data_IF_891235032655
#
_entry.id   IF_891235032655
#
_cell.length_a   1.000
_cell.length_b   1.000
_cell.length_c   1.000
_cell.angle_alpha   90.00
_cell.angle_beta   90.00
_cell.angle_gamma   90.00
#
_symmetry.space_group_name_H-M   'P 1'
#
loop_
_entity.id
_entity.type
_entity.pdbx_description
1 polymer ?
#
# COMPACT_ATOMS: atom_id res chain seq x y z
N UNK A 1 15.92 19.57 0.32
CA UNK A 1 16.50 18.94 -0.88
C UNK A 1 17.49 17.46 0.05
N UNK A 2 16.25 16.53 -0.04
CA UNK A 2 16.81 15.31 0.91
C UNK A 2 18.01 14.63 0.61
N UNK A 3 19.03 14.66 1.61
CA UNK A 3 20.28 14.17 1.55
C UNK A 3 20.49 12.54 2.37
N UNK A 4 19.53 11.93 2.65
CA UNK A 4 20.02 10.97 3.62
C UNK A 4 20.54 9.92 2.61
N UNK A 5 20.72 8.70 3.61
CA UNK A 5 21.42 7.56 2.83
C UNK A 5 19.52 6.78 1.86
N UNK A 6 20.38 6.01 1.59
CA UNK A 6 19.07 5.48 0.75
C UNK A 6 18.45 5.05 1.68
N UNK A 7 18.88 4.16 3.20
CA UNK A 7 18.50 3.43 3.97
C UNK A 7 17.36 3.87 4.74
N UNK A 8 17.83 5.59 5.18
CA UNK A 8 16.73 6.93 5.85
C UNK A 8 16.13 6.91 4.89
N UNK A 9 15.96 6.96 3.61
CA UNK A 9 15.09 7.43 2.64
C UNK A 9 13.93 6.17 2.41
N UNK A 10 14.75 5.29 2.30
CA UNK A 10 13.82 3.79 2.40
C UNK A 10 13.41 3.32 4.01
N UNK A 11 13.59 3.79 4.73
CA UNK A 11 12.76 2.87 5.94
C UNK A 11 12.22 4.00 6.73
N UNK A 12 12.20 5.57 6.50
CA UNK A 12 11.64 6.63 7.01
C UNK A 12 11.17 7.71 6.27
N UNK A 13 10.21 7.51 5.03
CA UNK A 13 9.88 8.18 3.86
C UNK A 13 8.80 9.48 4.66
N UNK A 14 9.27 10.59 4.72
CA UNK A 14 9.12 11.91 5.09
C UNK A 14 7.72 12.37 4.65
N UNK A 15 7.62 11.85 2.90
CA UNK A 15 6.71 12.64 2.75
C UNK A 15 6.37 11.86 1.42
N UNK A 16 5.37 12.12 0.48
CA UNK A 16 4.67 11.27 -0.71
C UNK A 16 5.83 11.52 -1.50
N UNK A 17 6.52 12.50 -1.62
CA UNK A 17 7.84 12.68 -2.91
C UNK A 17 8.66 11.68 -2.52
N UNK A 18 9.24 11.48 -1.58
CA UNK A 18 10.12 10.50 -0.96
C UNK A 18 9.38 9.25 -1.47
N UNK A 19 8.39 8.73 -0.99
CA UNK A 19 8.10 7.32 -1.07
C UNK A 19 7.77 6.84 -2.72
N UNK A 20 7.61 8.11 -3.38
CA UNK A 20 7.14 7.42 -4.87
C UNK A 20 8.80 7.48 -5.37
N UNK A 21 9.87 8.30 -4.84
CA UNK A 21 11.19 8.03 -5.43
C UNK A 21 11.49 6.93 -5.19
N UNK A 22 11.34 6.36 -3.90
CA UNK A 22 12.12 4.72 -3.57
C UNK A 22 11.45 4.24 -4.45
N UNK A 23 10.06 3.95 -4.95
CA UNK A 23 9.85 2.93 -5.64
C UNK A 23 8.22 3.64 -6.42
N UNK A 24 7.28 2.18 -6.72
CA UNK A 24 6.41 2.20 -6.93
C UNK A 24 5.20 1.94 -6.10
N UNK A 25 5.42 2.68 -5.31
CA UNK A 25 4.18 2.36 -4.24
C UNK A 25 3.07 2.63 -4.45
N UNK A 26 1.90 2.28 -3.91
CA UNK A 26 0.62 2.44 -4.06
C UNK A 26 0.14 3.19 -2.45
N UNK A 27 -0.17 4.17 -3.41
CA UNK A 27 0.17 5.83 -2.24
C UNK A 27 -1.34 6.37 -2.72
N UNK A 28 -2.07 6.38 -1.14
CA UNK A 28 -3.44 6.20 -0.83
C UNK A 28 -3.78 7.20 -0.03
N UNK A 29 -5.03 8.24 -0.08
CA UNK A 29 -5.55 9.02 0.85
C UNK A 29 -6.23 8.74 1.72
N UNK A 30 -5.61 8.83 2.97
CA UNK A 30 -6.83 8.04 4.25
C UNK A 30 -6.77 8.89 5.32
N UNK A 31 -7.61 8.14 6.59
CA UNK A 31 -7.64 9.01 7.59
C UNK A 31 -7.13 8.21 8.87
N UNK A 32 -6.12 8.63 9.73
CA UNK A 32 -5.68 8.28 11.16
C UNK A 32 -6.45 7.88 12.09
N UNK A 33 -7.73 7.82 12.40
CA UNK A 33 -8.44 7.61 13.20
C UNK A 33 -7.74 7.87 14.36
N UNK A 34 -6.87 7.09 15.47
CA UNK A 34 -6.36 6.97 15.88
C UNK A 34 -4.84 6.28 16.11
N UNK A 35 -4.28 6.32 16.74
CA UNK A 35 -3.08 5.71 17.18
C UNK A 35 -3.22 3.74 16.51
N UNK A 36 -2.31 3.57 15.92
CA UNK A 36 -2.37 2.05 15.05
C UNK A 36 -3.63 1.80 14.31
N UNK A 37 -4.54 2.72 13.90
CA UNK A 37 -5.66 2.16 13.24
C UNK A 37 -5.93 3.63 12.33
N UNK A 38 -6.02 2.90 11.23
CA UNK A 38 -6.14 4.00 9.66
C UNK A 38 -7.24 3.29 9.21
N UNK A 39 -8.16 4.43 8.53
CA UNK A 39 -8.56 3.79 7.35
C UNK A 39 -8.22 4.32 6.02
N UNK A 40 -8.48 3.43 5.47
CA UNK A 40 -8.65 4.29 3.97
C UNK A 40 -9.42 3.43 3.03
N UNK A 41 -9.52 2.91 1.84
CA UNK A 41 -10.67 2.82 0.95
C UNK A 41 -12.11 2.43 1.44
N UNK A 42 -12.22 3.15 2.51
CA UNK A 42 -13.68 2.92 3.65
C UNK A 42 -13.30 1.83 4.44
N UNK A 43 -12.32 1.19 5.03
CA UNK A 43 -12.03 0.22 6.01
C UNK A 43 -11.28 0.58 6.52
N UNK A 44 -11.04 0.14 7.80
CA UNK A 44 -10.33 0.01 8.77
C UNK A 44 -9.38 -0.78 8.86
N UNK A 45 -8.23 -0.37 9.50
CA UNK A 45 -6.88 -1.24 8.85
C UNK A 45 -5.98 -0.94 10.54
N UNK A 46 -5.45 -1.90 10.81
CA UNK A 46 -4.55 -1.88 12.15
C UNK A 46 -3.07 -1.87 11.35
N UNK A 47 -2.61 -0.85 11.92
CA UNK A 47 -1.17 -0.29 11.56
C UNK A 47 -0.18 -0.28 12.50
N UNK A 48 0.74 -0.15 12.72
CA UNK A 48 1.63 0.29 13.77
C UNK A 48 2.39 1.81 14.40
N UNK A 49 2.04 2.67 13.16
CA UNK A 49 2.29 4.18 13.55
C UNK A 49 1.83 4.81 14.48
N UNK A 50 2.19 6.16 15.15
CA UNK A 50 1.69 6.69 16.26
C UNK A 50 1.97 8.18 16.10
N UNK A 51 1.36 8.53 16.81
CA UNK A 51 1.70 10.27 16.80
C UNK A 51 1.29 11.37 15.91
N UNK A 52 -0.11 10.42 15.25
CA UNK A 52 -1.01 11.34 14.36
C UNK A 52 -2.27 11.76 15.23
N UNK A 53 -2.54 13.06 14.95
CA UNK A 53 -3.73 13.41 15.81
C UNK A 53 -4.82 12.39 15.11
N UNK A 54 -5.53 12.32 16.20
CA UNK A 54 -7.11 11.39 16.02
C UNK A 54 -7.62 12.40 14.33
N UNK A 55 -8.28 11.23 13.77
CA UNK A 55 -9.02 11.60 12.56
C UNK A 55 -8.08 12.99 11.55
N UNK A 56 -6.83 12.59 11.65
CA UNK A 56 -5.63 13.13 10.68
C UNK A 56 -6.13 12.98 9.13
N UNK A 57 -6.31 13.53 8.18
CA UNK A 57 -6.16 13.66 7.11
C UNK A 57 -4.53 12.78 6.91
N UNK A 58 -4.48 11.66 6.14
CA UNK A 58 -3.40 11.41 6.06
C UNK A 58 -2.91 10.73 4.68
N UNK A 59 -1.72 10.20 3.94
CA UNK A 59 -1.67 9.44 3.33
C UNK A 59 -0.96 8.00 3.88
N UNK A 60 -1.13 7.33 2.97
CA UNK A 60 -0.73 5.51 3.62
C UNK A 60 0.24 5.14 2.36
N UNK A 61 1.20 4.59 2.49
CA UNK A 61 2.09 3.87 1.50
C UNK A 61 2.37 2.43 1.50
N UNK A 62 1.87 2.04 0.18
CA UNK A 62 1.75 -0.01 0.28
C UNK A 62 2.54 0.15 -0.58
N UNK A 63 4.04 -0.90 -0.18
CA UNK A 63 4.82 -0.98 -1.23
C UNK A 63 4.06 -2.62 -1.70
N UNK A 64 4.35 -2.58 -3.24
CA UNK A 64 3.81 -3.21 -4.08
C UNK A 64 4.00 -4.76 -3.75
N UNK A 65 5.28 -4.86 -2.67
CA UNK A 65 6.08 -6.35 -2.69
C UNK A 65 5.02 -6.79 -1.52
N UNK A 66 4.35 -6.08 -0.50
CA UNK A 66 4.26 -6.33 0.70
C UNK A 66 2.51 -6.70 0.67
N UNK A 67 1.79 -6.51 -0.54
CA UNK A 67 1.06 -6.64 -0.55
C UNK A 67 0.47 -7.77 -1.17
N UNK A 68 -0.10 -9.28 0.18
CA UNK A 68 -0.48 -10.41 0.26
C UNK A 68 -1.74 -10.69 -0.89
N UNK A 69 -1.53 -11.84 -1.73
CA UNK A 69 -2.91 -11.72 -2.16
C UNK A 69 -3.28 -13.44 -1.85
N UNK A 70 -4.70 -13.60 -1.41
CA UNK A 70 -5.45 -14.04 -0.53
C UNK A 70 -6.87 -14.54 -1.50
N UNK A 71 -7.48 -15.83 -1.20
CA UNK A 71 -8.59 -16.16 -1.29
C UNK A 71 -9.63 -14.39 -1.45
N UNK A 72 -10.36 -14.38 -2.03
CA UNK A 72 -11.18 -13.21 -1.79
C UNK A 72 -11.80 -13.13 -0.64
N UNK A 73 -12.65 -14.01 -0.25
CA UNK A 73 -13.31 -14.34 0.87
C UNK A 73 -11.93 -13.50 2.39
N UNK A 74 -10.54 -13.90 2.25
CA UNK A 74 -9.86 -13.87 3.33
C UNK A 74 -9.21 -12.62 3.06
N UNK A 75 -9.39 -11.68 2.55
CA UNK A 75 -9.00 -10.22 1.80
C UNK A 75 -9.73 -9.14 2.79
N UNK A 76 -8.98 -8.32 2.95
CA UNK A 76 -9.69 -7.02 3.56
C UNK A 76 -10.57 -6.35 2.37
N UNK A 77 -10.17 -6.28 0.94
CA UNK A 77 -10.42 -6.01 -0.18
C UNK A 77 -10.27 -6.86 -1.12
N UNK A 78 -10.67 -6.87 -1.85
CA UNK A 78 -11.02 -8.01 -3.10
C UNK A 78 -11.27 -7.32 -4.30
N UNK A 79 -10.86 -7.99 -5.69
CA UNK A 79 -10.60 -7.47 -6.86
C UNK A 79 -9.97 -8.78 -7.90
N UNK A 80 -10.32 -8.08 -8.91
CA UNK A 80 -10.11 -8.95 -10.22
C UNK A 80 -8.77 -8.90 -10.74
N UNK A 81 -7.66 -9.57 -11.00
CA UNK A 81 -6.38 -9.61 -11.69
C UNK A 81 -6.95 -9.03 -13.43
N UNK A 82 -6.37 -7.38 -13.60
CA UNK A 82 -6.73 -7.00 -14.94
C UNK A 82 -5.24 -6.71 -15.60
N UNK A 83 -4.14 -6.77 -15.40
CA UNK A 83 -2.71 -6.76 -15.92
C UNK A 83 -1.80 -7.83 -14.99
N UNK A 84 -1.01 -8.18 -15.99
CA UNK A 84 0.24 -9.10 -15.45
C UNK A 84 1.22 -8.75 -16.18
N UNK A 85 2.62 -8.69 -15.59
CA UNK A 85 3.60 -7.90 -16.39
C UNK A 85 5.00 -8.79 -15.72
N UNK A 86 5.59 -9.59 -16.43
CA UNK A 86 6.86 -10.39 -16.10
C UNK A 86 8.05 -9.22 -15.67
N UNK A 87 8.31 -9.43 -14.31
CA UNK A 87 9.69 -7.84 -14.26
C UNK A 87 10.88 -8.90 -14.60
N UNK A 88 11.11 -10.08 -14.31
CA UNK A 88 12.50 -10.80 -14.75
C UNK A 88 12.35 -11.72 -12.79
N UNK A 89 11.96 -11.47 -11.92
CA UNK A 89 12.00 -12.26 -11.43
C UNK A 89 11.09 -12.24 -10.24
N UNK A 90 10.26 -11.35 -10.26
CA UNK A 90 8.48 -11.16 -10.06
C UNK A 90 7.49 -10.77 -10.79
N UNK A 91 6.01 -11.07 -10.72
CA UNK A 91 5.31 -10.67 -11.73
C UNK A 91 4.73 -9.15 -10.87
N UNK A 92 4.48 -8.16 -12.08
CA UNK A 92 3.47 -7.12 -11.35
C UNK A 92 2.23 -7.29 -11.55
N UNK A 93 1.17 -7.35 -10.64
CA UNK A 93 -0.29 -7.21 -11.27
C UNK A 93 -1.18 -5.86 -11.12
N UNK A 94 -2.14 -5.63 -11.47
CA UNK A 94 -2.74 -4.64 -11.11
C UNK A 94 -4.31 -5.40 -10.84
N UNK A 95 -4.47 -4.68 -9.56
CA UNK A 95 -6.00 -5.65 -9.36
C UNK A 95 -6.74 -4.42 -8.91
N UNK A 96 -8.12 -4.94 -9.52
CA UNK A 96 -9.27 -3.83 -9.76
C UNK A 96 -9.89 -4.13 -8.76
N UNK A 97 -10.02 -3.22 -7.89
CA UNK A 97 -11.14 -3.02 -6.79
C UNK A 97 -12.02 -2.27 -7.01
N UNK A 98 -13.04 -2.39 -6.13
CA UNK A 98 -14.23 -1.19 -6.23
C UNK A 98 -13.64 0.12 -6.08
N UNK A 99 -12.29 0.74 -5.22
CA UNK A 99 -11.86 2.09 -5.43
C UNK A 99 -10.93 2.69 -6.46
N UNK A 100 -10.21 1.42 -6.42
CA UNK A 100 -8.70 1.99 -7.08
C UNK A 100 -7.98 0.49 -7.69
N UNK A 101 -7.18 0.80 -8.33
CA UNK A 101 -6.24 -0.48 -9.01
C UNK A 101 -5.16 -0.79 -8.07
N UNK A 102 -4.63 -1.82 -7.23
CA UNK A 102 -3.51 -2.09 -6.82
C UNK A 102 -2.93 -2.61 -7.57
N UNK A 103 -1.55 -2.25 -7.07
CA UNK A 103 -0.08 -2.48 -7.80
C UNK A 103 0.56 -3.58 -6.72
N UNK A 104 0.51 -4.91 -7.49
CA UNK A 104 0.99 -6.00 -6.62
C UNK A 104 1.80 -6.86 -6.96
N UNK A 105 3.44 -7.10 -6.28
CA UNK A 105 4.59 -7.72 -7.19
C UNK A 105 4.83 -9.13 -5.85
N UNK A 106 4.80 -10.21 -6.74
CA UNK A 106 5.01 -12.17 -6.54
C UNK A 106 5.63 -12.34 -7.10
N UNK A 107 6.17 -13.67 -6.61
CA UNK A 107 6.47 -14.13 -7.57
C UNK A 107 5.58 -15.81 -8.06
N UNK A 108 4.17 -15.76 -7.29
CA UNK A 108 3.25 -16.84 -7.69
C UNK A 108 2.73 -16.32 -9.03
N UNK A 109 1.74 -17.16 -10.06
CA UNK A 109 1.40 -17.23 -10.77
C UNK A 109 0.52 -17.34 -11.12
N UNK A 110 -0.53 -16.07 -11.02
CA UNK A 110 -2.06 -16.01 -11.75
C UNK A 110 -2.66 -15.48 -12.72
N UNK A 111 -3.81 -16.04 -13.09
CA UNK A 111 -4.63 -15.63 -14.56
C UNK A 111 -5.06 -14.42 -14.20
N UNK A 112 -5.42 -13.93 -15.60
CA UNK A 112 -5.69 -12.63 -15.94
C UNK A 112 -6.96 -12.88 -15.51
N UNK A 113 -7.94 -11.91 -14.63
CA UNK A 113 -9.51 -12.34 -14.59
C UNK A 113 -9.71 -13.16 -12.94
N UNK A 114 -8.90 -13.47 -12.72
CA UNK A 114 -8.67 -14.20 -11.59
C UNK A 114 -9.00 -13.14 -10.30
N UNK A 115 -10.62 -13.93 -9.31
CA UNK A 115 -11.01 -13.08 -8.82
C UNK A 115 -9.98 -13.55 -7.44
N UNK A 116 -9.50 -12.10 -6.37
CA UNK A 116 -8.32 -12.51 -5.57
C UNK A 116 -8.96 -10.99 -4.24
N UNK A 117 -8.08 -11.60 -3.18
CA UNK A 117 -8.25 -10.70 -2.09
C UNK A 117 -6.80 -10.23 -1.90
N UNK A 118 -6.46 -9.06 -0.79
CA UNK A 118 -5.50 -8.31 -1.12
C UNK A 118 -5.57 -8.40 0.96
N UNK A 119 -4.27 -8.40 1.53
CA UNK A 119 -4.28 -7.89 2.72
C UNK A 119 -2.91 -7.73 2.74
N UNK A 120 -2.35 -7.11 4.52
CA UNK A 120 -1.40 -6.42 4.15
C UNK A 120 -1.01 -6.42 5.43
N UNK A 121 0.20 -6.57 6.16
CA UNK A 121 0.71 -7.42 7.72
C UNK A 121 0.41 -5.58 8.17
N UNK A 122 0.21 -5.15 9.39
CA UNK A 122 -0.10 -4.00 9.95
C UNK A 122 1.73 -3.35 10.00
N UNK A 123 2.73 -4.62 10.04
CA UNK A 123 3.89 -3.62 10.01
C UNK A 123 4.19 -3.51 8.57
N UNK A 124 3.62 -3.68 7.58
CA UNK A 124 4.06 -2.78 6.49
C UNK A 124 2.92 -1.73 5.85
N UNK A 125 2.16 -1.20 6.46
CA UNK A 125 1.21 -0.09 6.12
C UNK A 125 2.10 1.13 7.00
N UNK A 126 2.68 1.98 5.70
CA UNK A 126 3.00 3.15 6.71
C UNK A 126 2.23 4.01 6.21
N UNK A 127 2.13 4.97 7.32
CA UNK A 127 1.41 6.32 7.54
C UNK A 127 2.04 7.36 7.09
N UNK A 128 1.80 8.30 6.66
CA UNK A 128 2.90 9.80 6.07
C UNK A 128 2.07 10.84 6.62
N UNK A 129 2.04 11.66 7.01
CA UNK A 129 1.56 13.16 7.37
C UNK A 129 1.08 13.45 5.65
N UNK A 130 0.16 13.93 5.75
CA UNK A 130 -0.41 14.74 3.93
C UNK A 130 0.60 15.38 3.43
N UNK A 131 0.69 15.68 2.45
CA UNK A 131 2.03 16.95 1.89
C UNK A 131 1.55 17.79 1.52
N UNK A 132 1.46 18.98 2.06
CA UNK A 132 1.13 20.54 1.50
C UNK A 132 1.73 20.98 0.72
N UNK A 133 1.26 22.00 -0.37
CA UNK A 133 1.59 22.46 -0.98
C UNK A 133 1.19 23.72 -1.10
#
# INVERSE_FOLDING_TARGET
QQIGTPMDIYNEPQNRFVAEFIGESNIIEGNMIKDCLVNFDGIDWECVDKGFKDNEDIEVVLRPEDMDVVEPEAGKVSGTIISKVFMGVHYEYLVETKNRNYKVHTTENYEIGKKVGLTIDPFDIQVMHKMEN
#
